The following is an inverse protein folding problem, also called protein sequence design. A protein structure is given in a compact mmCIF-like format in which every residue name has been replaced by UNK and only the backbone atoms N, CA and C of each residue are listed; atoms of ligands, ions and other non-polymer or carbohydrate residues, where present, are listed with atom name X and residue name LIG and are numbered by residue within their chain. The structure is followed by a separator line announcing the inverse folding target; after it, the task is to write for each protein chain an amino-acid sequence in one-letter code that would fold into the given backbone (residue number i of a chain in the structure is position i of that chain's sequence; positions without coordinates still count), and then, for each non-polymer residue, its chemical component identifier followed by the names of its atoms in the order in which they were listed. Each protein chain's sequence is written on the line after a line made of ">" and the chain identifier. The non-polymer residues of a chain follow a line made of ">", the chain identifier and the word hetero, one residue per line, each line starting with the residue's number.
data_IF_504900283395
#
_entry.id   IF_504900283395
#
_cell.length_a   1.000
_cell.length_b   1.000
_cell.length_c   1.000
_cell.angle_alpha   90.00
_cell.angle_beta   90.00
_cell.angle_gamma   90.00
#
_symmetry.space_group_name_H-M   'P 1'
#
loop_
_entity.id
_entity.type
_entity.pdbx_description
1 polymer ?
#
# COMPACT_ATOMS: atom_id res chain seq x y z
N UNK A 1 16.14 -44.41 44.76
CA UNK A 1 14.70 -43.40 44.70
C UNK A 1 15.06 -42.35 44.53
N UNK A 2 15.33 -41.70 43.11
CA UNK A 2 15.77 -40.41 43.15
C UNK A 2 15.22 -40.15 41.37
N UNK A 3 14.05 -40.52 41.21
CA UNK A 3 13.87 -40.34 39.69
C UNK A 3 12.29 -39.57 39.31
N UNK A 4 11.58 -39.14 40.36
CA UNK A 4 10.57 -39.08 40.41
C UNK A 4 10.05 -37.38 40.84
N UNK A 5 11.56 -36.71 41.29
CA UNK A 5 11.11 -35.48 41.53
C UNK A 5 11.28 -34.34 40.18
N UNK A 6 12.12 -34.43 39.91
CA UNK A 6 12.59 -33.41 38.65
C UNK A 6 11.12 -33.65 37.67
N UNK A 7 10.93 -34.61 37.17
CA UNK A 7 9.06 -34.05 36.23
C UNK A 7 8.28 -33.17 36.60
N UNK A 8 7.95 -32.93 38.05
CA UNK A 8 7.24 -32.71 39.04
C UNK A 8 7.86 -31.06 38.93
N UNK A 9 8.87 -31.09 38.93
CA UNK A 9 9.17 -29.29 38.63
C UNK A 9 8.75 -28.56 37.53
N UNK A 10 9.54 -29.12 35.98
CA UNK A 10 8.71 -28.79 34.77
C UNK A 10 7.40 -28.44 34.54
N UNK A 11 7.35 -29.04 34.99
CA UNK A 11 5.24 -28.96 35.25
C UNK A 11 4.63 -27.76 35.67
N UNK A 12 5.45 -27.37 36.73
CA UNK A 12 5.11 -26.05 37.91
C UNK A 12 5.40 -24.97 36.84
N UNK A 13 6.63 -24.74 35.91
CA UNK A 13 7.02 -23.74 35.38
C UNK A 13 6.19 -23.43 34.33
N UNK A 14 5.90 -24.16 33.49
CA UNK A 14 4.62 -24.16 32.80
C UNK A 14 3.63 -23.18 33.38
N UNK A 15 3.15 -23.78 34.21
CA UNK A 15 1.38 -23.16 35.30
C UNK A 15 2.00 -21.32 35.24
N UNK A 16 2.88 -21.33 36.08
CA UNK A 16 3.45 -19.78 36.64
C UNK A 16 3.51 -18.96 35.72
N UNK A 17 3.94 -19.17 34.47
CA UNK A 17 3.85 -18.09 33.04
C UNK A 17 2.55 -17.29 32.87
N UNK A 18 1.30 -18.71 32.39
CA UNK A 18 0.20 -18.29 32.57
C UNK A 18 -0.70 -17.72 33.58
N UNK A 19 -0.24 -17.93 34.82
CA UNK A 19 -0.88 -17.17 36.45
C UNK A 19 -0.07 -15.68 36.02
N UNK A 20 1.33 -15.50 35.86
CA UNK A 20 1.51 -13.50 35.26
C UNK A 20 0.66 -13.01 34.57
N UNK A 21 0.65 -13.60 33.25
CA UNK A 21 -0.10 -13.00 31.88
C UNK A 21 -1.65 -12.65 32.64
N UNK A 22 -2.32 -13.76 33.50
CA UNK A 22 -3.57 -13.88 34.00
C UNK A 22 -3.82 -12.56 35.11
N UNK A 23 -2.83 -12.40 35.84
CA UNK A 23 -2.29 -11.39 36.67
C UNK A 23 -2.35 -10.00 36.40
N UNK A 24 -1.37 -9.98 35.20
CA UNK A 24 -1.53 -8.22 34.47
C UNK A 24 -2.63 -8.03 33.55
N UNK A 25 -3.07 -8.96 32.62
CA UNK A 25 -4.67 -8.24 32.50
C UNK A 25 -5.31 -8.44 33.26
N UNK A 26 -5.86 -9.07 34.42
CA UNK A 26 -6.65 -8.30 35.13
C UNK A 26 -6.29 -6.96 36.31
N UNK A 27 -4.94 -7.01 35.79
CA UNK A 27 -4.57 -5.49 36.28
C UNK A 27 -4.90 -4.06 35.72
N UNK A 28 -4.63 -4.38 34.15
CA UNK A 28 -4.92 -4.11 32.81
C UNK A 28 -6.04 -3.46 33.11
N UNK A 29 -7.10 -4.55 33.18
CA UNK A 29 -8.44 -4.21 32.65
C UNK A 29 -9.21 -3.79 33.95
N UNK A 30 -8.70 -3.70 35.59
CA UNK A 30 -8.92 -3.03 36.39
C UNK A 30 -8.59 -1.49 36.55
N UNK A 31 -7.48 -1.27 35.80
CA UNK A 31 -6.76 0.48 35.50
C UNK A 31 -7.51 0.93 34.94
N UNK A 32 -7.96 -0.08 33.40
CA UNK A 32 -8.99 0.52 32.57
C UNK A 32 -10.37 0.84 33.09
N UNK A 33 -10.98 0.06 34.06
CA UNK A 33 -12.27 0.46 34.95
C UNK A 33 -11.91 1.12 36.02
N UNK A 34 -10.88 1.53 36.40
CA UNK A 34 -10.54 2.80 37.49
C UNK A 34 -10.62 4.11 36.37
N UNK A 35 -10.09 4.59 35.23
CA UNK A 35 -10.16 5.10 34.19
C UNK A 35 -11.64 5.86 33.29
N UNK A 36 -12.33 4.56 33.45
CA UNK A 36 -13.81 4.70 32.89
C UNK A 36 -14.37 5.38 34.35
N UNK A 37 -14.25 5.86 35.33
CA UNK A 37 -14.64 6.40 36.20
C UNK A 37 -15.17 7.49 36.10
N UNK A 38 -14.08 8.34 35.53
CA UNK A 38 -14.04 9.97 35.60
C UNK A 38 -15.26 10.26 34.26
N UNK A 39 -15.92 11.41 34.16
CA UNK A 39 -16.91 11.31 33.18
C UNK A 39 -16.29 12.17 31.88
N UNK A 40 -15.30 13.11 31.49
CA UNK A 40 -14.34 13.04 30.85
C UNK A 40 -13.47 11.88 30.03
N UNK A 41 -12.73 10.97 31.19
CA UNK A 41 -12.62 9.82 30.94
C UNK A 41 -13.27 9.18 29.73
N UNK A 42 -14.43 8.52 30.17
CA UNK A 42 -15.40 7.59 29.19
C UNK A 42 -15.11 8.21 27.90
N UNK A 43 -15.89 9.46 27.94
CA UNK A 43 -15.58 9.98 26.81
C UNK A 43 -14.97 9.85 25.77
N UNK A 44 -13.44 10.29 26.41
CA UNK A 44 -12.32 9.86 25.90
C UNK A 44 -11.11 8.08 25.68
N UNK A 45 -12.06 7.53 26.90
CA UNK A 45 -11.95 5.52 26.00
C UNK A 45 -12.87 5.57 25.09
N UNK A 46 -14.01 6.22 25.37
CA UNK A 46 -15.11 5.59 24.26
C UNK A 46 -14.52 6.13 22.64
N UNK A 47 -13.90 7.36 22.72
CA UNK A 47 -13.04 7.98 21.78
C UNK A 47 -11.58 7.14 20.63
N UNK A 48 -11.32 6.67 22.29
CA UNK A 48 -9.86 5.97 22.09
C UNK A 48 -10.54 4.59 21.34
N UNK A 49 -11.29 3.63 21.87
CA UNK A 49 -11.44 2.82 21.54
C UNK A 49 -12.37 2.45 20.13
N UNK A 50 -13.11 3.42 20.02
CA UNK A 50 -13.64 3.68 18.62
C UNK A 50 -12.87 3.75 17.70
N UNK A 51 -11.50 5.16 17.79
CA UNK A 51 -10.74 5.40 17.11
C UNK A 51 -9.32 4.61 16.65
N UNK A 52 -9.08 3.85 17.67
CA UNK A 52 -8.14 3.07 17.72
C UNK A 52 -8.04 1.10 18.03
N UNK A 53 -8.68 0.50 16.98
CA UNK A 53 -9.48 -0.78 17.29
C UNK A 53 -8.46 -1.79 17.98
N UNK A 54 -7.16 -2.05 17.61
CA UNK A 54 -6.49 -2.72 18.19
C UNK A 54 -6.30 -2.77 19.62
N UNK A 55 -6.73 -1.43 20.23
CA UNK A 55 -6.92 -1.63 21.88
C UNK A 55 -8.03 -2.78 22.11
N UNK A 56 -9.25 -2.99 21.39
CA UNK A 56 -10.31 -3.95 21.68
C UNK A 56 -9.82 -5.13 21.51
N UNK A 57 -9.13 -5.51 20.16
CA UNK A 57 -9.05 -7.16 20.05
C UNK A 57 -7.89 -7.33 20.22
N UNK A 58 -6.80 -6.66 20.50
CA UNK A 58 -5.23 -6.87 21.32
C UNK A 58 -5.30 -7.74 22.77
N UNK A 59 -6.93 -7.17 23.35
CA UNK A 59 -7.22 -7.29 24.75
C UNK A 59 -7.75 -8.75 24.82
N UNK A 60 -8.61 -9.30 23.65
CA UNK A 60 -9.10 -10.36 23.44
C UNK A 60 -8.71 -11.75 22.61
N UNK A 61 -7.91 -11.30 22.31
CA UNK A 61 -6.39 -11.94 21.76
C UNK A 61 -6.26 -13.54 22.16
N UNK A 62 -6.48 -14.49 21.71
CA UNK A 62 -5.69 -16.02 22.30
C UNK A 62 -4.19 -16.03 21.58
N UNK A 63 -3.49 -16.03 22.63
CA UNK A 63 -2.05 -16.11 22.29
C UNK A 63 -2.11 -17.25 22.69
N UNK A 64 -2.52 -18.46 22.54
CA UNK A 64 -2.27 -20.20 22.59
C UNK A 64 -2.94 -20.40 21.19
N UNK A 65 -3.68 -19.94 20.73
CA UNK A 65 -4.13 -21.19 19.64
C UNK A 65 -3.81 -20.23 18.48
N UNK A 66 -4.16 -19.19 18.25
CA UNK A 66 -4.11 -17.87 16.99
C UNK A 66 -2.91 -17.41 16.77
N UNK A 67 -1.40 -17.47 17.69
CA UNK A 67 -0.56 -16.83 17.60
C UNK A 67 0.62 -17.65 16.20
N UNK A 68 0.89 -18.66 16.03
CA UNK A 68 1.64 -19.77 15.54
C UNK A 68 0.42 -19.80 13.80
N UNK A 69 -0.55 -19.55 14.19
CA UNK A 69 -1.19 -19.49 12.69
C UNK A 69 -1.66 -17.85 12.47
N UNK A 70 -1.47 -16.96 12.97
CA UNK A 70 -1.52 -15.33 12.34
C UNK A 70 0.11 -15.26 12.37
N UNK A 71 1.02 -15.50 13.19
CA UNK A 71 2.65 -15.49 12.18
C UNK A 71 3.28 -16.08 11.46
N UNK A 72 2.66 -17.36 10.80
CA UNK A 72 2.60 -18.12 9.90
C UNK A 72 2.10 -17.32 8.69
N UNK A 73 0.59 -16.91 8.84
CA UNK A 73 0.18 -16.20 7.63
C UNK A 73 0.41 -14.61 7.42
N UNK A 74 1.03 -14.20 7.79
CA UNK A 74 1.71 -12.65 8.13
C UNK A 74 3.43 -12.74 7.58
N UNK A 75 4.44 -13.65 7.99
CA UNK A 75 5.18 -14.33 7.22
C UNK A 75 4.77 -14.37 5.39
N UNK A 76 3.56 -15.37 5.51
CA UNK A 76 3.51 -15.45 4.08
C UNK A 76 3.05 -14.49 3.12
N UNK A 77 2.22 -13.75 4.19
CA UNK A 77 2.13 -12.47 3.14
C UNK A 77 2.96 -11.18 2.99
N UNK A 78 4.16 -11.47 3.95
CA UNK A 78 5.06 -10.47 4.20
C UNK A 78 5.93 -10.69 2.54
N UNK A 79 6.23 -11.71 2.70
CA UNK A 79 6.80 -12.78 1.31
C UNK A 79 6.38 -12.21 0.21
N UNK A 80 4.93 -12.43 -0.09
CA UNK A 80 4.37 -11.69 -1.46
C UNK A 80 4.49 -10.70 -1.04
N UNK A 81 4.31 -9.77 -0.05
CA UNK A 81 4.55 -8.10 -0.72
C UNK A 81 5.97 -7.63 -0.78
N UNK A 82 6.58 -8.28 -0.54
CA UNK A 82 8.09 -7.96 -1.16
C UNK A 82 8.12 -7.78 -2.81
N UNK A 83 8.09 -8.86 -3.46
CA UNK A 83 7.73 -9.09 -5.18
C UNK A 83 6.97 -7.97 -5.77
N UNK A 84 5.63 -8.37 -4.96
CA UNK A 84 4.36 -7.18 -5.24
C UNK A 84 4.86 -5.86 -5.32
N UNK A 85 5.63 -4.91 -3.67
CA UNK A 85 6.00 -3.99 -3.67
C UNK A 85 7.10 -3.33 -5.08
N UNK A 86 7.66 -4.39 -5.30
CA UNK A 86 8.71 -3.61 -6.18
C UNK A 86 8.20 -3.40 -7.43
N UNK A 87 7.74 -5.11 -7.98
CA UNK A 87 6.52 -4.35 -9.25
C UNK A 87 5.65 -3.36 -9.39
N UNK A 88 5.04 -2.87 -8.50
CA UNK A 88 4.73 -1.68 -8.22
C UNK A 88 4.93 -0.43 -8.31
N UNK A 89 5.75 -0.32 -7.69
CA UNK A 89 6.69 0.49 -7.71
C UNK A 89 7.55 1.17 -8.64
N UNK A 90 7.78 0.15 -9.51
CA UNK A 90 8.39 -0.08 -11.28
C UNK A 90 7.12 1.09 -11.65
N UNK A 91 5.81 0.15 -11.78
CA UNK A 91 4.39 0.85 -12.49
C UNK A 91 4.48 2.28 -11.95
N UNK A 92 5.30 2.49 -11.18
CA UNK A 92 4.57 3.90 -10.64
C UNK A 92 5.33 4.97 -11.13
N UNK A 93 6.51 4.26 -11.57
CA UNK A 93 7.70 4.87 -11.78
C UNK A 93 8.93 5.53 -11.25
N UNK A 94 8.67 5.18 -9.80
CA UNK A 94 9.34 5.21 -8.60
C UNK A 94 11.05 3.97 -8.50
N UNK A 95 11.86 4.39 -7.17
CA UNK A 95 12.23 3.15 -7.46
C UNK A 95 11.87 2.18 -6.94
N UNK A 96 12.67 1.16 -6.86
CA UNK A 96 11.59 -0.14 -6.28
C UNK A 96 12.26 -0.20 -4.48
N UNK A 97 12.81 0.55 -3.71
CA UNK A 97 12.64 0.88 -2.46
C UNK A 97 11.63 1.63 -1.86
N UNK A 98 11.08 1.98 -2.84
CA UNK A 98 10.01 2.52 -2.56
C UNK A 98 8.75 1.51 -2.46
N UNK A 99 8.49 0.98 -3.17
CA UNK A 99 8.12 -0.08 -2.94
C UNK A 99 8.08 -1.10 -2.05
N UNK A 100 9.19 -1.49 -1.27
CA UNK A 100 9.02 -1.96 -0.10
C UNK A 100 8.90 -1.02 1.25
N UNK A 101 9.14 -0.14 1.48
CA UNK A 101 8.35 1.11 2.15
C UNK A 101 7.05 0.88 1.92
N UNK A 102 6.10 1.10 0.76
CA UNK A 102 4.44 1.21 0.97
C UNK A 102 4.29 -0.03 1.39
N UNK A 103 5.04 -1.07 1.26
CA UNK A 103 4.66 -2.88 1.30
C UNK A 103 4.21 -2.74 3.36
N UNK A 104 5.14 -1.80 4.04
CA UNK A 104 5.62 -2.08 5.50
C UNK A 104 4.74 -0.96 6.12
N UNK A 105 4.88 0.25 5.84
CA UNK A 105 4.73 1.50 6.89
C UNK A 105 2.69 1.72 6.99
N UNK A 106 2.20 1.36 5.58
CA UNK A 106 0.53 1.71 5.55
C UNK A 106 -0.25 -0.04 6.05
N UNK A 107 0.61 -1.08 5.44
CA UNK A 107 -0.11 -2.23 6.28
C UNK A 107 -0.16 -2.31 7.78
N UNK A 108 1.10 -1.97 8.51
CA UNK A 108 1.58 -2.16 10.11
C UNK A 108 0.32 -0.72 11.01
N UNK A 109 0.79 0.58 10.11
CA UNK A 109 -0.45 1.72 10.48
C UNK A 109 -1.75 1.25 10.53
N UNK A 110 -2.12 0.66 9.42
CA UNK A 110 -3.57 -0.47 9.20
C UNK A 110 -3.73 -1.39 10.63
N UNK A 111 -2.77 -2.35 10.82
CA UNK A 111 -3.19 -3.19 11.71
C UNK A 111 -3.54 -2.40 13.58
N UNK A 112 -3.38 -1.07 13.07
CA UNK A 112 -3.45 0.19 14.69
C UNK A 112 -4.78 0.37 14.53
N UNK A 113 -5.26 1.03 13.38
CA UNK A 113 -6.53 1.63 12.71
C UNK A 113 -7.67 1.19 12.19
N UNK A 114 -7.22 0.06 11.59
CA UNK A 114 -8.38 -0.89 11.04
C UNK A 114 -9.00 -1.69 11.54
N UNK A 115 -10.59 -1.12 10.98
CA UNK A 115 -11.51 -2.36 11.94
C UNK A 115 -11.73 -3.67 11.11
N UNK A 116 -11.23 -3.88 9.99
CA UNK A 116 -11.45 -5.46 9.58
C UNK A 116 -10.33 -6.33 9.75
N UNK A 117 -10.73 -7.39 10.12
CA UNK A 117 -9.53 -8.30 10.65
C UNK A 117 -8.86 -8.99 9.80
N UNK A 118 -9.52 -9.35 8.37
CA UNK A 118 -8.92 -10.41 7.64
C UNK A 118 -8.43 -9.41 6.27
N UNK A 119 -8.82 -8.06 5.96
CA UNK A 119 -8.19 -6.89 5.62
C UNK A 119 -7.20 -6.65 5.80
N UNK A 120 -5.71 -6.29 4.65
CA UNK A 120 -4.47 -6.02 4.30
C UNK A 120 -4.95 -5.12 3.15
N UNK A 121 -3.75 -3.66 3.56
CA UNK A 121 -3.12 -2.67 2.65
C UNK A 121 -2.07 -2.88 1.80
N UNK A 122 -2.05 -2.56 0.89
CA UNK A 122 -0.71 -2.84 -0.11
C UNK A 122 -0.95 -1.93 -1.42
N UNK A 123 0.10 -2.30 -2.02
CA UNK A 123 0.22 -1.31 -3.44
C UNK A 123 -0.76 -2.23 -4.26
N UNK A 124 -1.53 -1.74 -5.19
CA UNK A 124 -2.75 -1.56 -6.36
C UNK A 124 -1.88 -1.43 -7.72
N UNK A 125 -2.60 -2.16 -8.91
CA UNK A 125 -1.68 -2.05 -9.90
C UNK A 125 -2.55 -0.60 -10.63
N UNK A 126 -4.13 -0.52 -10.64
CA UNK A 126 -4.91 0.50 -11.11
C UNK A 126 -4.24 1.85 -10.27
N UNK A 127 -4.21 1.96 -9.13
CA UNK A 127 -3.53 2.89 -8.49
C UNK A 127 -1.69 3.49 -8.48
N UNK A 128 -1.01 2.58 -9.28
CA UNK A 128 -0.04 2.55 -9.18
C UNK A 128 0.22 3.42 -10.96
N UNK A 129 -0.74 2.67 -11.79
CA UNK A 129 -0.86 3.24 -13.07
C UNK A 129 -1.64 4.74 -12.86
N UNK A 130 -2.44 4.53 -12.25
CA UNK A 130 -2.89 6.46 -12.55
C UNK A 130 -2.13 7.24 -11.22
N UNK A 131 -1.33 6.84 -10.24
CA UNK A 131 -0.59 7.96 -9.96
C UNK A 131 0.87 8.17 -10.62
N UNK A 132 1.33 7.16 -11.53
CA UNK A 132 2.32 7.39 -12.93
C UNK A 132 1.88 8.27 -13.67
N UNK A 133 0.66 8.50 -14.09
CA UNK A 133 -0.18 9.77 -15.04
C UNK A 133 0.23 10.65 -14.27
N UNK A 134 0.09 10.72 -13.30
CA UNK A 134 0.38 12.69 -12.39
C UNK A 134 1.95 12.51 -12.11
N UNK A 135 2.76 12.12 -12.36
CA UNK A 135 3.91 11.85 -12.05
C UNK A 135 4.18 12.25 -13.63
N UNK A 136 4.61 12.08 -14.69
CA UNK A 136 4.57 11.92 -15.56
C UNK A 136 4.00 13.29 -16.60
N UNK A 137 2.73 13.99 -15.82
CA UNK A 137 2.13 15.24 -16.57
C UNK A 137 3.07 16.35 -15.61
N UNK A 138 3.43 16.19 -14.46
CA UNK A 138 4.09 16.95 -13.57
C UNK A 138 5.35 17.25 -13.49
N UNK A 139 6.28 15.77 -14.14
CA UNK A 139 7.73 15.91 -14.39
C UNK A 139 7.72 16.56 -16.26
N UNK A 140 6.65 16.39 -16.96
CA UNK A 140 6.71 16.76 -18.07
C UNK A 140 6.62 18.26 -18.28
N UNK A 141 5.49 18.70 -17.02
CA UNK A 141 4.94 20.50 -17.43
C UNK A 141 6.26 21.54 -16.44
N UNK A 142 7.38 20.32 -15.48
CA UNK A 142 8.42 20.88 -14.93
C UNK A 142 9.39 21.36 -16.08
N UNK A 143 9.49 20.15 -16.72
CA UNK A 143 10.82 20.49 -17.72
C UNK A 143 10.32 21.53 -18.90
N UNK A 144 9.16 21.31 -19.27
CA UNK A 144 8.31 22.55 -20.45
C UNK A 144 9.10 23.84 -19.91
N UNK A 145 8.48 24.37 -18.90
CA UNK A 145 9.07 25.27 -17.80
C UNK A 145 10.87 25.72 -17.82
N UNK A 146 11.33 24.94 -17.73
CA UNK A 146 12.77 24.90 -17.60
C UNK A 146 13.43 25.30 -18.74
N UNK A 147 12.84 24.08 -19.59
CA UNK A 147 13.21 24.58 -21.59
C UNK A 147 12.92 25.93 -21.90
N UNK A 148 11.33 26.82 -21.60
CA UNK A 148 10.91 27.90 -21.74
C UNK A 148 11.80 29.21 -21.01
N UNK A 149 12.36 28.88 -19.99
CA UNK A 149 13.16 29.62 -18.99
C UNK A 149 14.78 30.10 -19.54
N UNK A 150 15.18 28.86 -19.90
CA UNK A 150 16.39 28.77 -20.47
C UNK A 150 16.24 29.64 -22.33
N UNK A 151 15.39 29.07 -22.66
CA UNK A 151 15.53 30.10 -24.40
C UNK A 151 14.93 31.37 -24.03
N UNK A 152 14.11 32.05 -22.73
CA UNK A 152 14.12 33.59 -22.40
C UNK A 152 15.05 33.83 -21.88
N UNK A 153 15.86 33.35 -21.20
CA UNK A 153 17.61 33.66 -20.58
C UNK A 153 18.13 33.78 -22.20
N UNK A 154 18.42 33.12 -22.97
CA UNK A 154 19.46 32.97 -24.66
C UNK A 154 18.75 34.32 -24.96
N UNK A 155 17.46 34.38 -24.97
CA UNK A 155 17.26 35.50 -25.61
C UNK A 155 17.17 37.04 -25.08
N UNK A 156 17.03 37.45 -23.48
CA UNK A 156 17.27 38.42 -23.05
C UNK A 156 19.07 38.42 -22.61
N UNK A 157 20.25 38.02 -23.26
CA UNK A 157 21.39 37.69 -23.59
C UNK A 157 22.06 37.95 -24.82
N UNK A 158 20.93 37.84 -25.73
CA UNK A 158 21.10 37.82 -27.46
C UNK A 158 21.98 39.21 -27.63
N UNK A 159 22.19 40.07 -27.38
CA UNK A 159 22.70 41.52 -27.46
C UNK A 159 24.12 41.88 -27.03
N UNK A 160 24.75 40.47 -26.20
CA UNK A 160 26.15 40.58 -26.24
C UNK A 160 26.51 39.80 -27.27
N UNK A 161 28.20 40.35 -27.59
CA UNK A 161 28.67 39.59 -28.51
C UNK A 161 29.00 38.20 -28.18
N UNK A 162 28.90 37.14 -29.33
CA UNK A 162 29.70 35.86 -28.89
C UNK A 162 31.12 35.92 -28.82
N UNK A 163 31.74 36.38 -28.78
CA UNK A 163 33.08 36.67 -28.03
C UNK A 163 33.38 36.29 -26.63
N UNK A 164 31.93 37.15 -26.02
CA UNK A 164 32.05 36.93 -24.12
C UNK A 164 31.91 35.73 -24.11
N UNK A 165 32.83 34.52 -23.54
CA UNK A 165 32.80 33.20 -22.65
C UNK A 165 32.10 34.04 -21.41
N UNK A 166 31.18 34.30 -21.00
CA UNK A 166 30.63 34.49 -19.71
C UNK A 166 29.85 33.35 -18.97
N UNK A 167 31.00 32.81 -18.40
CA UNK A 167 30.41 31.61 -17.59
C UNK A 167 29.43 32.12 -16.49
N UNK A 168 28.39 32.27 -16.89
CA UNK A 168 27.19 32.67 -16.09
C UNK A 168 26.74 31.42 -14.50
N UNK A 169 27.70 31.40 -13.33
CA UNK A 169 27.40 30.60 -12.44
C UNK A 169 26.30 31.61 -12.05
N UNK A 170 25.08 31.60 -12.11
CA UNK A 170 23.92 31.43 -11.68
C UNK A 170 23.81 30.26 -10.35
N UNK A 171 23.96 30.58 -9.32
CA UNK A 171 23.39 29.67 -8.20
C UNK A 171 22.09 29.19 -7.82
N UNK A 172 21.93 28.39 -8.85
CA UNK A 172 20.68 27.44 -8.85
C UNK A 172 21.09 26.83 -7.34
N UNK A 173 20.98 27.36 -6.52
CA UNK A 173 20.98 27.03 -5.03
C UNK A 173 19.89 26.46 -4.49
N UNK A 174 19.01 26.64 -4.94
CA UNK A 174 17.47 26.31 -4.52
C UNK A 174 16.33 25.30 -5.51
N UNK A 175 17.23 24.67 -6.82
CA UNK A 175 16.53 23.95 -7.02
C UNK A 175 16.13 22.25 -7.00
N UNK A 176 15.63 22.32 -6.04
CA UNK A 176 15.67 20.44 -5.28
C UNK A 176 14.57 19.76 -6.02
N UNK A 177 15.13 19.46 -7.34
CA UNK A 177 14.19 18.34 -8.89
C UNK A 177 13.45 17.60 -7.98
N UNK A 178 12.32 17.94 -8.64
CA UNK A 178 11.22 17.03 -7.50
C UNK A 178 11.15 15.77 -7.89
N UNK A 179 11.61 15.16 -7.39
CA UNK A 179 11.83 13.24 -7.17
C UNK A 179 10.36 12.65 -7.47
N UNK A 180 9.98 11.78 -8.49
CA UNK A 180 8.84 10.87 -8.58
C UNK A 180 8.22 10.46 -7.40
N UNK A 181 8.87 10.23 -6.46
CA UNK A 181 8.27 9.89 -5.03
C UNK A 181 7.87 10.90 -4.13
N UNK A 182 8.33 12.42 -4.29
CA UNK A 182 7.75 13.51 -3.53
C UNK A 182 6.13 13.65 -3.85
N UNK A 183 6.27 13.38 -5.47
CA UNK A 183 4.77 13.38 -5.79
C UNK A 183 3.55 12.25 -5.33
N UNK A 184 4.10 11.37 -5.27
CA UNK A 184 3.39 9.93 -5.01
C UNK A 184 3.17 10.12 -3.72
N UNK A 185 3.96 10.47 -2.36
CA UNK A 185 3.93 10.57 -1.72
C UNK A 185 2.95 11.82 -0.99
N UNK A 186 2.58 12.86 -1.65
CA UNK A 186 1.74 14.35 -1.81
C UNK A 186 0.31 13.51 -2.33
N UNK A 187 0.50 12.97 -3.43
CA UNK A 187 -0.91 12.50 -3.49
C UNK A 187 -1.59 11.25 -2.56
N UNK A 188 -0.52 10.79 -1.74
CA UNK A 188 -1.11 9.56 -0.49
C UNK A 188 -1.35 10.30 0.43
N UNK A 189 -0.76 11.46 0.75
CA UNK A 189 -1.26 12.46 1.70
C UNK A 189 -2.62 13.29 1.52
N UNK A 190 -2.93 13.39 0.49
CA UNK A 190 -3.93 14.28 -0.34
C UNK A 190 -5.21 13.19 0.11
N UNK A 191 -4.80 12.32 -0.93
CA UNK A 191 -6.03 11.32 -0.60
C UNK A 191 -6.49 10.43 0.89
N UNK A 192 -5.42 10.64 1.58
CA UNK A 192 -5.52 10.21 3.13
C UNK A 192 -6.77 11.43 3.58
N UNK A 193 -6.58 12.54 3.59
CA UNK A 193 -7.15 13.34 3.89
C UNK A 193 -8.87 13.58 3.38
N UNK A 194 -8.57 13.86 2.12
CA UNK A 194 -9.91 13.23 1.38
C UNK A 194 -11.00 12.32 2.23
N UNK A 195 -10.14 10.93 2.12
CA UNK A 195 -10.67 9.65 3.04
C UNK A 195 -11.04 10.00 4.22
N UNK A 196 -10.18 10.82 5.27
CA UNK A 196 -11.03 11.08 6.58
C UNK A 196 -12.25 12.02 6.16
N UNK A 197 -11.95 13.55 5.28
CA UNK A 197 -13.07 13.75 4.89
C UNK A 197 -14.44 12.96 4.54
N UNK A 198 -14.37 11.95 3.57
CA UNK A 198 -15.44 11.70 3.19
C UNK A 198 -15.82 9.81 4.48
N UNK A 199 -14.87 9.97 5.12
CA UNK A 199 -15.43 8.83 6.66
C UNK A 199 -16.12 9.88 7.59
N UNK A 200 -15.95 11.31 7.94
CA UNK A 200 -16.48 11.99 8.78
C UNK A 200 -17.80 12.53 8.10
N UNK A 201 -17.86 12.97 6.63
CA UNK A 201 -19.37 13.05 6.41
C UNK A 201 -20.11 11.53 6.08
N UNK A 202 -19.47 10.57 6.65
CA UNK A 202 -20.40 9.61 6.54
C UNK A 202 -20.68 9.63 5.30
N UNK A 203 -20.11 9.30 4.52
CA UNK A 203 -20.42 9.26 2.70
C UNK A 203 -20.39 7.02 2.58
N UNK A 204 -20.89 6.68 3.50
CA UNK A 204 -21.32 5.17 3.68
C UNK A 204 -21.86 5.02 2.44
N UNK A 205 -22.67 6.28 2.28
CA UNK A 205 -24.55 5.83 1.46
C UNK A 205 -23.54 5.73 -0.13
N UNK A 206 -22.27 6.22 -0.71
CA UNK A 206 -21.59 5.60 -1.95
C UNK A 206 -21.21 4.60 -2.19
N UNK A 207 -20.97 3.89 -0.91
CA UNK A 207 -21.54 2.16 -1.29
C UNK A 207 -22.17 1.64 -1.50
N UNK A 208 -23.43 2.65 -1.59
CA UNK A 208 -24.97 2.16 -1.71
C UNK A 208 -25.47 2.64 -2.90
N UNK A 209 -24.74 3.36 -3.82
CA UNK A 209 -24.81 3.72 -5.51
C UNK A 209 -23.86 2.90 -6.08
N UNK A 210 -22.62 2.30 -5.79
CA UNK A 210 -21.97 1.64 -6.24
C UNK A 210 -21.87 0.49 -6.18
N UNK A 211 -23.08 -0.02 -7.24
CA UNK A 211 -23.75 -1.41 -7.17
C UNK A 211 -22.27 -2.46 -7.53
N UNK A 212 -22.32 -3.72 -7.18
CA UNK A 212 -21.24 -4.33 -6.94
C UNK A 212 -20.83 -4.88 -8.74
N UNK A 213 -21.71 -4.67 -9.48
CA UNK A 213 -21.58 -5.05 -10.73
C UNK A 213 -20.98 -3.44 -11.37
N UNK A 214 -21.15 -2.87 -10.96
CA UNK A 214 -20.19 -1.20 -11.30
C UNK A 214 -19.55 -1.37 -10.99
N UNK A 215 -18.76 -2.01 -9.62
CA UNK A 215 -17.34 -2.00 -9.46
C UNK A 215 -16.79 -3.01 -9.23
N UNK A 216 -16.87 -4.10 -9.80
CA UNK A 216 -16.61 -5.41 -10.35
C UNK A 216 -16.17 -5.02 -12.21
N UNK A 217 -17.06 -4.05 -13.15
CA UNK A 217 -16.89 -4.17 -14.39
C UNK A 217 -15.74 -2.80 -14.02
N UNK A 218 -15.51 -1.72 -13.36
CA UNK A 218 -14.41 -0.80 -13.10
C UNK A 218 -12.82 -2.09 -12.99
N UNK A 219 -13.48 -2.76 -12.27
CA UNK A 219 -11.52 -3.18 -11.88
C UNK A 219 -11.47 -3.99 -12.91
N UNK A 220 -12.60 -4.88 -13.53
CA UNK A 220 -11.91 -5.87 -14.50
C UNK A 220 -11.33 -4.74 -15.82
N UNK A 221 -12.31 -3.68 -16.00
CA UNK A 221 -11.53 -2.39 -17.58
C UNK A 221 -9.93 -1.56 -16.85
N UNK A 222 -9.65 -1.69 -15.63
CA UNK A 222 -8.43 -1.32 -14.87
C UNK A 222 -7.72 -2.28 -15.18
N UNK A 223 -7.95 -3.63 -14.55
CA UNK A 223 -7.10 -5.10 -15.22
C UNK A 223 -6.82 -4.86 -16.64
N UNK A 224 -7.76 -4.58 -17.12
CA UNK A 224 -7.28 -4.52 -18.95
C UNK A 224 -6.50 -3.44 -19.55
N UNK A 225 -6.52 -2.24 -18.75
CA UNK A 225 -5.28 -1.18 -18.71
C UNK A 225 -4.25 -1.17 -18.48
N UNK A 226 -4.54 -1.96 -17.25
CA UNK A 226 -3.17 -2.45 -16.83
C UNK A 226 -2.21 -3.50 -18.02
N UNK A 227 -2.78 -4.76 -18.09
CA UNK A 227 -2.51 -5.73 -18.87
C UNK A 227 -1.99 -4.97 -20.33
N UNK A 228 -2.68 -4.10 -20.61
CA UNK A 228 -1.59 -3.46 -21.99
C UNK A 228 -0.80 -2.30 -21.35
N UNK A 229 -0.63 -1.67 -20.20
CA UNK A 229 0.55 -1.23 -20.11
C UNK A 229 2.03 -2.10 -19.99
N UNK A 230 1.52 -3.39 -19.24
CA UNK A 230 2.73 -3.89 -19.18
C UNK A 230 3.26 -4.95 -20.25
N UNK A 231 2.18 -5.36 -21.37
CA UNK A 231 2.87 -5.61 -22.85
C UNK A 231 3.51 -5.24 -23.34
N UNK A 232 4.39 -3.96 -23.32
CA UNK A 232 5.24 -3.37 -23.78
C UNK A 232 6.79 -3.72 -23.27
N UNK A 233 6.94 -3.77 -22.04
CA UNK A 233 8.17 -3.55 -21.14
C UNK A 233 8.03 -5.41 -21.31
N UNK A 234 7.68 -6.57 -21.52
CA UNK A 234 7.37 -7.62 -21.92
C UNK A 234 8.09 -8.19 -23.28
N UNK A 235 7.56 -7.21 -24.12
CA UNK A 235 8.47 -7.18 -25.29
C UNK A 235 9.87 -6.18 -25.50
N UNK A 236 9.98 -5.24 -24.23
CA UNK A 236 11.87 -4.62 -24.44
C UNK A 236 11.68 -2.96 -25.52
N UNK A 237 9.91 -3.26 -25.67
CA UNK A 237 9.52 -1.80 -26.11
C UNK A 237 9.32 -0.96 -25.41
N UNK A 238 9.91 0.48 -25.97
CA UNK A 238 9.60 1.42 -25.44
C UNK A 238 8.34 2.49 -26.32
N UNK A 239 6.99 2.25 -25.55
CA UNK A 239 5.85 3.43 -25.80
C UNK A 239 6.23 4.17 -25.40
N UNK A 240 5.49 5.50 -26.20
CA UNK A 240 5.30 7.07 -25.88
C UNK A 240 4.00 6.85 -24.76
N UNK A 241 4.18 7.88 -23.99
CA UNK A 241 3.03 7.87 -22.92
C UNK A 241 1.97 8.88 -23.74
N UNK A 242 0.88 8.42 -23.41
CA UNK A 242 -0.72 8.83 -24.25
C UNK A 242 -1.56 8.85 -22.90
N UNK A 243 -2.02 10.49 -22.87
CA UNK A 243 -3.01 10.57 -21.74
C UNK A 243 -4.47 10.77 -22.35
N UNK A 244 -5.51 10.87 -22.09
CA UNK A 244 -6.99 11.55 -22.26
C UNK A 244 -7.97 10.33 -22.85
N UNK A 245 -9.25 10.59 -22.52
CA UNK A 245 -10.62 9.15 -23.38
C UNK A 245 -9.95 8.64 -24.72
N UNK A 246 -9.87 7.60 -24.37
CA UNK A 246 -9.48 6.25 -25.92
C UNK A 246 -7.79 5.96 -25.73
N UNK A 247 -7.34 6.35 -24.96
CA UNK A 247 -5.79 6.32 -24.38
C UNK A 247 -4.78 4.82 -24.65
N UNK A 248 -6.22 3.73 -24.18
CA UNK A 248 -5.84 2.45 -24.50
C UNK A 248 -6.18 2.02 -26.38
N UNK A 249 -6.81 2.44 -26.69
CA UNK A 249 -6.58 2.45 -27.96
C UNK A 249 -5.64 2.72 -28.75
N UNK A 250 -5.25 3.80 -27.90
CA UNK A 250 -4.14 4.18 -29.14
C UNK A 250 -2.55 3.52 -28.65
N UNK A 251 -2.70 3.24 -27.17
CA UNK A 251 -1.51 2.23 -26.74
C UNK A 251 -1.30 1.09 -27.69
N UNK A 252 -2.34 -0.07 -27.83
CA UNK A 252 -2.67 -0.63 -28.40
C UNK A 252 -2.51 -0.49 -30.05
N UNK A 253 -2.78 0.69 -30.58
CA UNK A 253 -2.48 0.58 -31.99
C UNK A 253 -0.67 0.97 -31.86
N UNK A 254 -0.04 1.87 -31.18
CA UNK A 254 1.21 2.33 -30.77
C UNK A 254 2.25 0.65 -30.88
N UNK A 255 1.36 -0.61 -29.88
CA UNK A 255 2.15 -1.62 -29.72
C UNK A 255 2.33 -2.09 -31.01
N UNK A 256 1.00 -2.53 -32.03
CA UNK A 256 1.15 -3.02 -33.00
C UNK A 256 1.78 -2.25 -34.23
N UNK A 257 2.10 -1.20 -34.07
CA UNK A 257 3.18 -0.45 -35.10
C UNK A 257 4.46 -0.69 -34.79
N UNK A 258 5.00 -0.76 -33.13
CA UNK A 258 6.06 -0.95 -32.92
C UNK A 258 6.49 -2.68 -32.49
N UNK A 259 5.32 -3.51 -32.84
CA UNK A 259 6.08 -4.51 -32.71
C UNK A 259 7.02 -5.28 -33.59
N UNK A 260 7.69 -4.72 -34.84
CA UNK A 260 8.93 -5.41 -35.32
C UNK A 260 9.94 -4.86 -34.65
N UNK A 261 10.04 -3.73 -33.55
CA UNK A 261 11.00 -3.68 -32.97
C UNK A 261 11.68 -3.95 -31.21
N UNK A 262 10.77 -5.78 -31.22
CA UNK A 262 10.44 -6.25 -29.95
C UNK A 262 12.10 -6.78 -30.25
N UNK A 263 12.39 -6.72 -28.33
CA UNK A 263 13.72 -7.29 -27.98
C UNK A 263 13.78 -8.76 -27.98
N UNK A 264 14.35 -9.70 -28.64
CA UNK A 264 13.63 -11.43 -28.59
C UNK A 264 14.42 -11.33 -26.76
N UNK A 265 15.58 -10.54 -26.40
CA UNK A 265 16.03 -11.56 -25.35
C UNK A 265 15.19 -10.82 -23.92
N UNK A 266 14.90 -9.83 -23.77
CA UNK A 266 13.14 -9.58 -23.19
C UNK A 266 12.37 -10.09 -23.21
N UNK A 267 11.88 -10.49 -24.15
CA UNK A 267 10.62 -11.33 -24.88
C UNK A 267 10.85 -12.71 -23.92
N UNK A 268 12.20 -13.74 -24.26
CA UNK A 268 12.23 -14.97 -24.11
C UNK A 268 12.44 -14.56 -22.36
N UNK A 269 12.67 -13.78 -21.80
CA UNK A 269 13.11 -13.56 -20.05
C UNK A 269 11.57 -13.18 -19.43
N UNK A 270 10.65 -12.75 -20.04
CA UNK A 270 9.22 -12.54 -19.57
C UNK A 270 8.44 -13.78 -19.72
N UNK A 271 8.66 -14.88 -21.35
CA UNK A 271 8.19 -15.48 -21.28
C UNK A 271 8.80 -16.64 -20.40
N UNK A 272 9.77 -16.73 -19.95
CA UNK A 272 10.70 -17.73 -19.26
C UNK A 272 9.70 -17.43 -17.22
N UNK A 273 9.49 -16.08 -16.75
CA UNK A 273 9.44 -15.88 -15.87
C UNK A 273 7.85 -15.69 -15.54
N UNK A 274 7.67 -15.67 -16.65
CA UNK A 274 5.99 -15.99 -16.59
C UNK A 274 5.45 -17.32 -16.67
N UNK A 275 5.95 -18.47 -17.33
CA UNK A 275 6.44 -20.03 -17.20
C UNK A 275 6.37 -20.44 -15.98
N UNK A 276 7.49 -19.67 -15.17
CA UNK A 276 8.05 -20.48 -14.21
C UNK A 276 7.16 -19.86 -13.28
N UNK A 277 6.41 -18.49 -13.22
CA UNK A 277 5.75 -17.71 -11.76
C UNK A 277 4.15 -18.88 -12.29
N UNK A 278 3.36 -19.17 -13.10
CA UNK A 278 2.43 -19.96 -13.25
C UNK A 278 2.67 -21.61 -12.74
N UNK A 279 4.07 -22.08 -13.31
CA UNK A 279 4.74 -23.69 -12.87
C UNK A 279 4.23 -23.29 -11.36
N UNK A 280 5.33 -22.44 -10.68
CA UNK A 280 4.99 -21.99 -9.18
C UNK A 280 4.33 -21.94 -8.57
N UNK A 281 3.09 -22.05 -9.03
CA UNK A 281 1.32 -21.07 -8.66
C UNK A 281 0.77 -22.61 -8.38
N UNK A 282 0.69 -23.38 -9.79
CA UNK A 282 0.45 -24.17 -9.83
C UNK A 282 0.74 -25.84 -9.15
N UNK A 283 2.10 -25.75 -9.03
CA UNK A 283 2.50 -27.07 -8.83
C UNK A 283 3.63 -27.21 -7.89
N UNK A 284 4.19 -26.21 -7.37
CA UNK A 284 5.20 -25.72 -6.52
C UNK A 284 4.25 -25.51 -5.33
N UNK A 285 3.32 -24.22 -5.15
CA UNK A 285 2.45 -23.79 -3.76
C UNK A 285 2.13 -24.75 -3.20
N UNK A 286 1.24 -25.81 -3.74
CA UNK A 286 0.42 -27.09 -3.12
C UNK A 286 1.79 -28.26 -2.50
N UNK A 287 2.86 -28.42 -3.28
CA UNK A 287 3.70 -29.23 -2.79
C UNK A 287 4.77 -28.80 -1.65
N UNK A 288 5.44 -27.23 -1.60
CA UNK A 288 6.30 -26.62 -1.17
C UNK A 288 5.30 -25.94 0.31
N UNK A 289 3.82 -26.07 0.48
CA UNK A 289 2.94 -25.79 1.67
C UNK A 289 3.01 -26.89 2.39
N UNK A 290 3.51 -28.24 1.99
CA UNK A 290 3.65 -29.57 2.55
C UNK A 290 4.64 -29.63 3.58
N UNK A 291 5.83 -28.95 2.87
CA UNK A 291 7.45 -28.91 3.22
C UNK A 291 8.07 -28.26 4.05
N UNK A 292 7.39 -26.30 3.88
CA UNK A 292 8.19 -25.99 4.49
C UNK A 292 6.95 -24.64 5.11
N UNK A 293 6.93 -24.84 6.89
CA UNK A 293 6.19 -24.45 7.32
C UNK A 293 6.49 -22.37 7.39
N UNK A 294 7.89 -22.52 7.03
CA UNK A 294 8.35 -20.54 7.36
C UNK A 294 9.13 -20.45 5.92
N UNK A 295 8.57 -19.42 5.48
CA UNK A 295 9.60 -18.47 4.22
C UNK A 295 10.25 -17.25 5.21
N UNK A 296 11.43 -17.56 5.31
CA UNK A 296 12.26 -16.21 6.40
C UNK A 296 12.78 -15.40 5.31
N UNK A 297 12.11 -14.25 5.15
CA UNK A 297 12.20 -12.49 4.84
C UNK A 297 13.44 -12.12 4.80
N UNK A 298 14.65 -12.73 4.74
CA UNK A 298 15.74 -12.10 5.27
C UNK A 298 15.86 -10.71 3.87
N UNK A 299 15.13 -9.87 3.17
CA UNK A 299 15.32 -8.65 2.97
C UNK A 299 14.78 -7.62 3.95
N UNK A 300 13.78 -7.91 4.77
CA UNK A 300 13.14 -6.92 5.84
C UNK A 300 14.01 -6.96 7.16
N UNK A 301 15.04 -7.40 6.78
CA UNK A 301 16.29 -7.44 8.23
C UNK A 301 17.65 -6.22 7.37
N UNK A 302 17.34 -6.11 6.24
CA UNK A 302 18.52 -5.45 5.26
C UNK A 302 17.56 -4.22 4.73
N UNK A 303 16.54 -3.47 5.08
CA UNK A 303 15.64 -2.60 4.51
C UNK A 303 16.14 -1.61 5.62
N UNK A 304 17.41 -0.57 5.25
CA UNK A 304 17.73 0.78 6.07
C UNK A 304 16.70 1.43 5.88
N UNK A 305 15.86 2.31 7.10
CA UNK A 305 14.56 2.52 7.24
C UNK A 305 14.84 4.07 7.05
N UNK A 306 14.40 4.48 6.18
CA UNK A 306 14.05 6.07 5.30
C UNK A 306 14.51 6.92 6.33
N UNK A 307 14.79 8.49 6.24
CA UNK A 307 14.37 9.16 6.74
C UNK A 307 12.93 10.09 6.20
N UNK A 308 12.04 10.40 7.55
CA UNK A 308 10.81 10.87 7.10
C UNK A 308 11.00 12.25 6.29
N UNK A 309 10.20 11.96 5.57
CA UNK A 309 10.03 13.62 4.02
C UNK A 309 9.20 13.41 4.06
N UNK A 310 8.70 15.12 4.34
CA UNK A 310 7.10 15.66 4.43
C UNK A 310 7.02 16.01 3.02
N UNK A 311 5.42 15.76 2.66
CA UNK A 311 4.47 15.81 1.52
C UNK A 311 5.24 17.01 0.97
N UNK A 312 5.07 17.62 -0.03
CA UNK A 312 5.62 19.09 -0.98
C UNK A 312 3.99 19.42 -1.37
N UNK A 313 3.62 20.14 0.06
CA UNK A 313 2.39 21.28 -0.11
C UNK A 313 1.68 22.17 -0.79
N UNK A 314 3.79 22.14 -1.85
CA UNK A 314 3.45 23.58 -2.75
C UNK A 314 2.45 22.53 -4.56
N UNK A 315 3.02 21.15 -4.59
CA UNK A 315 2.10 20.47 -5.73
C UNK A 315 0.92 20.18 -5.41
N UNK A 316 0.28 20.33 -4.18
CA UNK A 316 -1.41 20.13 -3.93
C UNK A 316 -2.41 21.07 -4.83
N UNK A 317 -2.01 22.24 -5.22
CA UNK A 317 -2.94 23.04 -6.43
C UNK A 317 -2.73 22.11 -8.04
N UNK A 318 -2.32 21.77 -7.80
CA UNK A 318 -1.65 21.45 -9.45
C UNK A 318 -2.43 19.73 -9.48
N UNK A 319 -2.15 18.66 -8.40
CA UNK A 319 -2.46 17.54 -8.35
C UNK A 319 -4.42 17.28 -7.62
N UNK A 320 -4.66 18.15 -6.67
CA UNK A 320 -6.14 18.32 -6.34
C UNK A 320 -6.76 17.58 -7.11
N UNK A 321 -7.35 17.62 -8.05
CA UNK A 321 -8.61 17.42 -8.97
C UNK A 321 -7.79 15.79 -9.51
N UNK A 322 -6.85 15.43 -9.86
CA UNK A 322 -6.19 14.24 -10.24
C UNK A 322 -6.48 13.56 -8.88
N UNK A 323 -5.92 14.12 -7.56
CA UNK A 323 -5.96 12.94 -6.66
C UNK A 323 -7.33 12.51 -6.10
N UNK A 324 -8.27 13.57 -6.43
CA UNK A 324 -9.80 13.27 -6.22
C UNK A 324 -10.31 11.78 -7.24
N UNK A 325 -10.16 12.05 -8.06
CA UNK A 325 -10.31 10.91 -8.86
C UNK A 325 -9.61 9.82 -8.52
N UNK A 326 -8.31 9.56 -8.14
CA UNK A 326 -7.60 8.52 -7.64
C UNK A 326 -8.16 8.51 -6.38
N UNK A 327 -9.01 8.67 -5.31
CA UNK A 327 -9.26 8.98 -4.30
C UNK A 327 -10.45 7.65 -4.42
N UNK A 328 -11.73 8.42 -5.06
CA UNK A 328 -12.61 7.74 -5.79
C UNK A 328 -12.91 6.61 -6.13
N UNK A 329 -11.50 6.10 -6.58
CA UNK A 329 -11.00 4.94 -7.41
C UNK A 329 -10.67 3.95 -5.79
N UNK A 330 -9.57 4.42 -5.50
CA UNK A 330 -9.17 4.04 -4.08
C UNK A 330 -10.25 3.12 -3.22
N UNK A 331 -11.48 4.43 -3.07
CA UNK A 331 -12.45 3.70 -2.23
C UNK A 331 -13.14 3.27 -3.06
N UNK A 332 -13.52 3.20 -4.11
CA UNK A 332 -14.50 2.25 -4.60
C UNK A 332 -13.88 0.61 -4.60
N UNK A 333 -12.04 0.36 -4.82
CA UNK A 333 -11.41 -0.90 -4.67
C UNK A 333 -11.83 -1.25 -3.13
N UNK A 334 -11.40 -0.42 -1.98
CA UNK A 334 -11.72 -0.69 -0.57
C UNK A 334 -12.83 -0.95 -0.01
N UNK A 335 -13.60 -0.93 -0.61
CA UNK A 335 -14.82 -0.88 0.14
C UNK A 335 -15.44 -2.38 -0.92
N UNK A 336 -15.10 -2.46 -1.82
CA UNK A 336 -15.06 -3.66 -2.65
C UNK A 336 -14.77 -4.83 -2.00
N UNK A 337 -13.21 -5.19 -1.55
CA UNK A 337 -13.01 -5.90 -0.81
C UNK A 337 -13.15 -5.86 0.57
N UNK A 338 -13.63 -4.80 1.40
CA UNK A 338 -14.32 -5.26 2.18
C UNK A 338 -15.63 -5.95 2.20
N UNK A 339 -16.31 -5.65 1.52
CA UNK A 339 -17.74 -6.28 1.13
C UNK A 339 -17.38 -7.91 0.94
N UNK A 340 -16.45 -8.37 0.02
CA UNK A 340 -15.88 -9.80 -0.61
C UNK A 340 -15.72 -10.19 1.13
N UNK A 341 -15.03 -9.33 1.53
CA UNK A 341 -14.37 -10.16 3.09
C UNK A 341 -15.63 -10.09 4.22
N UNK A 342 -16.72 -9.53 4.51
CA UNK A 342 -17.77 -9.86 4.92
C UNK A 342 -18.58 -10.52 4.26
N UNK A 343 -18.89 -10.89 3.37
CA UNK A 343 -19.74 -11.70 2.46
C UNK A 343 -19.37 -12.87 2.39
N UNK A 344 -17.74 -13.48 2.87
CA UNK A 344 -17.03 -14.46 2.74
C UNK A 344 -17.37 -15.22 4.29
N UNK A 345 -17.27 -14.38 5.59
CA UNK A 345 -16.49 -14.42 6.57
C UNK A 345 -17.95 -13.86 7.53
N UNK A 346 -18.93 -13.67 6.88
CA UNK A 346 -20.27 -13.12 7.65
C UNK A 346 -20.61 -12.34 8.56
N UNK A 347 -19.37 -11.48 9.20
CA UNK A 347 -18.90 -10.45 9.88
C UNK A 347 -19.19 -8.79 9.12
N UNK A 348 -20.32 -7.84 9.94
CA UNK A 348 -20.68 -7.12 9.59
C UNK A 348 -19.59 -5.73 9.65
N UNK A 349 -19.31 -5.11 8.39
CA UNK A 349 -17.86 -4.30 8.44
C UNK A 349 -18.42 -2.70 8.46
N UNK A 350 -18.02 -1.97 9.79
CA UNK A 350 -18.11 -0.21 9.22
C UNK A 350 -17.77 0.16 8.20
N UNK A 351 -17.89 0.69 7.37
CA UNK A 351 -17.77 1.19 5.91
C UNK A 351 -16.86 2.30 6.47
N UNK A 352 -17.30 3.40 7.31
CA UNK A 352 -17.16 4.54 7.63
C UNK A 352 -16.19 4.54 8.32
N UNK A 353 -15.86 3.24 9.18
CA UNK A 353 -14.48 3.39 10.21
C UNK A 353 -13.48 3.05 8.68
N UNK A 354 -13.69 1.92 7.96
CA UNK A 354 -12.85 1.93 7.01
C UNK A 354 -11.96 3.03 6.24
N UNK A 355 -13.29 3.73 5.88
CA UNK A 355 -12.14 4.85 5.26
C UNK A 355 -11.96 5.78 6.32
N UNK A 356 -12.49 6.21 7.34
CA UNK A 356 -11.40 6.75 8.23
C UNK A 356 -10.40 6.54 8.66
N UNK A 357 -10.15 5.20 8.71
CA UNK A 357 -8.52 4.32 8.74
C UNK A 357 -7.65 4.42 7.78
N UNK A 358 -8.23 4.10 6.34
CA UNK A 358 -7.46 3.98 5.37
C UNK A 358 -6.96 5.49 5.01
N UNK A 359 -7.70 7.05 5.63
CA UNK A 359 -7.10 8.07 5.62
C UNK A 359 -6.15 8.34 6.83
N UNK A 360 -6.17 8.26 7.82
CA UNK A 360 -5.10 8.23 8.79
C UNK A 360 -4.20 7.44 8.02
N UNK A 361 -3.98 6.24 8.32
CA UNK A 361 -3.17 5.12 7.69
C UNK A 361 -2.45 6.46 6.66
N UNK A 362 -3.44 6.97 5.27
CA UNK A 362 -2.52 7.72 4.03
C UNK A 362 -2.17 8.65 4.67
N UNK A 363 -2.66 9.53 5.82
CA UNK A 363 -1.84 10.63 6.26
C UNK A 363 -0.51 10.32 7.01
N UNK A 364 -0.57 9.00 7.48
CA UNK A 364 0.31 8.81 8.56
C UNK A 364 2.14 8.33 7.55
N UNK A 365 0.90 7.79 7.09
CA UNK A 365 2.25 6.80 6.10
C UNK A 365 3.20 7.76 5.14
N UNK A 366 2.07 8.93 5.04
CA UNK A 366 3.11 10.02 3.75
C UNK A 366 4.15 10.62 4.24
N UNK A 367 4.34 10.75 6.40
CA UNK A 367 5.69 11.14 6.23
C UNK A 367 6.98 10.49 5.96
N UNK A 368 6.63 9.02 5.53
CA UNK A 368 8.09 8.31 4.91
C UNK A 368 7.57 8.18 3.52
N UNK A 369 9.03 8.07 2.28
CA UNK A 369 8.42 8.19 0.99
C UNK A 369 7.63 6.63 0.50
N UNK A 370 6.63 6.96 0.02
CA UNK A 370 5.49 5.68 -0.11
C UNK A 370 4.30 5.73 -1.63
N UNK A 371 3.41 4.99 -1.60
CA UNK A 371 2.57 5.69 -2.67
C UNK A 371 1.69 5.60 -2.48
N UNK A 372 0.41 6.23 -3.26
CA UNK A 372 -0.84 5.17 -2.55
C UNK A 372 -1.51 4.24 -2.87
N UNK A 373 -2.27 3.73 -1.86
CA UNK A 373 -3.06 1.90 -1.73
C UNK A 373 -3.69 2.15 -1.20
N UNK A 374 -4.34 0.57 -1.48
CA UNK A 374 -5.62 0.34 -0.59
C UNK A 374 -5.70 -1.27 -0.43
N UNK A 375 -7.01 -2.11 -0.26
CA UNK A 375 -7.14 -3.62 0.34
C UNK A 375 -6.77 -3.91 -0.67
N UNK A 376 -5.81 -5.08 -0.22
CA UNK A 376 -5.42 -6.27 -1.23
C UNK A 376 -5.99 -7.81 -1.50
N UNK A 377 -6.65 -8.17 -2.63
CA UNK A 377 -7.13 -9.27 -2.49
C UNK A 377 -6.17 -10.54 -1.88
N UNK A 378 -5.05 -10.90 -1.95
CA UNK A 378 -3.88 -11.48 -1.64
C UNK A 378 -4.31 -12.32 -0.32
N UNK A 379 -4.56 -11.31 0.51
CA UNK A 379 -4.99 -12.19 2.02
C UNK A 379 -6.40 -12.78 1.79
N UNK A 380 -7.45 -11.98 1.29
CA UNK A 380 -9.28 -12.39 1.08
C UNK A 380 -8.52 -13.91 0.48
N UNK A 381 -8.19 -13.65 -0.16
CA UNK A 381 -8.05 -15.30 -1.36
C UNK A 381 -7.24 -16.45 -0.75
N UNK A 382 -6.04 -16.01 0.26
CA UNK A 382 -4.88 -17.37 0.59
C UNK A 382 -5.58 -17.74 2.19
N UNK A 383 -6.72 -17.29 2.36
CA UNK A 383 -7.39 -17.96 3.62
C UNK A 383 -6.77 -19.00 4.68
N UNK A 384 -6.93 -17.96 5.87
CA UNK A 384 -6.56 -18.75 7.02
C UNK A 384 -7.96 -19.66 7.40
N UNK A 385 -7.23 -21.11 7.27
CA UNK A 385 -8.31 -22.15 7.46
C UNK A 385 -9.22 -22.05 9.17
N UNK A 386 -8.75 -20.92 9.67
CA UNK A 386 -9.14 -20.99 11.27
C UNK A 386 -10.35 -19.47 11.28
N UNK A 387 -11.45 -19.94 11.97
CA UNK A 387 -12.18 -19.15 12.23
C UNK A 387 -11.82 -17.53 13.43
N UNK A 388 -10.16 -17.80 14.22
CA UNK A 388 -10.25 -17.07 14.87
C UNK A 388 -9.06 -16.22 14.29
N UNK A 389 -8.65 -15.85 13.20
CA UNK A 389 -7.29 -15.03 12.66
C UNK A 389 -7.87 -13.46 12.75
N UNK A 390 -6.98 -12.77 13.31
CA UNK A 390 -6.59 -11.30 13.40
C UNK A 390 -5.78 -10.23 12.90
N UNK A 391 -5.53 -9.45 12.96
CA UNK A 391 -4.82 -8.27 12.37
C UNK A 391 -3.44 -8.60 12.85
N UNK A 392 -3.16 -9.77 13.61
CA UNK A 392 -1.49 -10.05 14.13
C UNK A 392 -0.73 -10.00 12.81
N UNK A 393 -1.48 -10.54 11.70
CA UNK A 393 -0.90 -11.38 10.57
C UNK A 393 0.00 -10.13 9.63
N UNK A 394 -0.41 -8.34 10.06
CA UNK A 394 -0.27 -7.50 9.29
C UNK A 394 0.84 -6.75 9.69
#
# INVERSE_FOLDING_TARGET
>A
MEGTEAKDSESRDWDNGDSGLRQRRHRLSTFVRTLEERYHAKTLLYLLKTGVPICNWLIDYDWKESFFADMSAGLTLAVFMVPTGIAHAGICGVEPVYGLYTSIFPTFLYMIFGNSKYNALGPFAILSVLTHSIIEKIQTAEMETQIMYNNTLYKSVGTVDPASNITFITSMDDFVPIRPIHIATTVMFLSGIFHIFLGVVRADFLSCYLSEQVMSGFVVGGFVHVFFSQIGECLGIKLPPRDGPGSLLFRVQDLFERLPETQFATFLISLASLAFLTFSRHVLDPWLSSVFEFPIPYELLLASFPPPALPRFELIPSIFVTTLGITIVTVAIHLTVVKIVENKHHEPINSCHELYSLGIVGVLSSAFPVFPVTSIFARTLVGSPDKNTTQVTD
#
